data_IF_593217812520
#
_entry.id   IF_593217812520
#
_cell.length_a   1.000
_cell.length_b   1.000
_cell.length_c   1.000
_cell.angle_alpha   90.00
_cell.angle_beta   90.00
_cell.angle_gamma   90.00
#
_symmetry.space_group_name_H-M   'P 1'
#
loop_
_entity.id
_entity.type
_entity.pdbx_description
1 polymer ?
#
# COMPACT_ATOMS: atom_id res chain seq x y z
N UNK A 1 9.17 -5.73 4.12
CA UNK A 1 8.85 -6.78 2.52
C UNK A 1 7.55 -7.47 3.63
N UNK A 2 6.64 -7.89 2.74
CA UNK A 2 5.35 -8.41 3.30
C UNK A 2 4.77 -10.03 1.96
N UNK A 3 4.27 -10.78 3.06
CA UNK A 3 3.44 -11.87 2.28
C UNK A 3 1.98 -11.52 2.31
N UNK A 4 1.28 -11.85 0.63
CA UNK A 4 -0.37 -11.80 0.90
C UNK A 4 -0.64 -13.35 1.40
N UNK A 5 -1.60 -13.54 2.21
CA UNK A 5 -1.44 -14.70 2.43
C UNK A 5 -3.14 -15.08 1.61
N UNK A 6 -2.71 -16.26 1.34
CA UNK A 6 -4.26 -16.69 0.47
C UNK A 6 -5.43 -16.65 0.85
N UNK A 7 -6.17 -16.54 0.64
CA UNK A 7 -7.80 -16.58 0.92
C UNK A 7 -8.09 -17.73 1.69
N UNK A 8 -7.71 -18.87 1.26
CA UNK A 8 -8.27 -20.29 2.13
C UNK A 8 -7.83 -20.38 3.48
N UNK A 9 -6.75 -19.83 3.59
CA UNK A 9 -5.43 -19.77 4.36
C UNK A 9 -5.60 -18.84 6.28
N UNK A 10 -5.93 -17.61 5.12
CA UNK A 10 -6.29 -16.70 5.95
C UNK A 10 -7.99 -17.17 7.05
N UNK A 11 -8.47 -18.12 6.35
CA UNK A 11 -10.10 -18.59 6.97
C UNK A 11 -9.83 -19.45 7.83
N UNK A 12 -9.14 -20.66 7.33
CA UNK A 12 -8.25 -21.54 8.00
C UNK A 12 -7.91 -21.25 9.04
N UNK A 13 -7.03 -20.30 9.24
CA UNK A 13 -6.11 -20.28 10.73
C UNK A 13 -4.72 -19.56 9.92
N UNK A 14 -3.88 -18.44 9.90
CA UNK A 14 -2.41 -18.51 9.59
C UNK A 14 -2.00 -19.62 10.64
N UNK A 15 -1.01 -20.22 10.02
CA UNK A 15 0.25 -21.33 11.09
C UNK A 15 1.05 -20.24 11.56
N UNK A 16 1.19 -20.46 12.71
CA UNK A 16 2.48 -19.69 13.67
C UNK A 16 3.70 -19.32 13.13
N UNK A 17 4.53 -18.41 12.75
CA UNK A 17 5.86 -18.61 12.52
C UNK A 17 6.19 -19.38 13.71
N UNK A 18 7.62 -19.92 13.02
CA UNK A 18 8.84 -20.83 13.97
C UNK A 18 9.72 -19.73 14.50
N UNK A 19 9.58 -18.41 13.76
CA UNK A 19 10.63 -17.01 14.32
C UNK A 19 9.82 -16.34 14.54
N UNK A 20 10.24 -15.25 15.56
CA UNK A 20 9.69 -14.28 15.93
C UNK A 20 9.46 -12.94 14.74
N UNK A 21 11.02 -13.18 13.71
CA UNK A 21 10.99 -11.80 13.08
C UNK A 21 9.95 -11.62 11.46
N UNK A 22 9.32 -12.77 11.97
CA UNK A 22 8.08 -12.59 10.92
C UNK A 22 6.81 -12.98 11.33
N UNK A 23 6.05 -11.79 12.33
CA UNK A 23 5.00 -11.27 12.71
C UNK A 23 3.98 -11.66 11.59
N UNK A 24 2.75 -11.93 12.09
CA UNK A 24 1.80 -12.20 11.71
C UNK A 24 0.70 -10.83 11.69
N UNK A 25 0.13 -10.47 10.75
CA UNK A 25 -0.81 -8.73 11.26
C UNK A 25 -2.26 -9.17 10.13
N UNK A 26 -2.92 -8.27 10.85
CA UNK A 26 -4.06 -7.93 9.91
C UNK A 26 -3.54 -6.62 9.25
N UNK A 27 -3.86 -6.54 7.74
CA UNK A 27 -3.78 -5.75 6.89
C UNK A 27 -5.60 -4.88 6.36
N UNK A 28 -5.78 -3.94 6.80
CA UNK A 28 -6.73 -3.39 6.49
C UNK A 28 -7.01 -3.07 5.44
N UNK A 29 -8.12 -3.17 4.32
CA UNK A 29 -8.78 -2.63 3.12
C UNK A 29 -8.34 -1.23 3.41
N UNK A 30 -9.01 -0.63 1.80
CA UNK A 30 -8.91 0.38 1.75
C UNK A 30 -8.80 1.19 0.48
N UNK A 31 -8.97 2.04 0.17
CA UNK A 31 -8.64 3.28 -1.07
C UNK A 31 -6.95 3.12 -1.17
N UNK A 32 -6.41 2.89 -2.40
CA UNK A 32 -4.87 3.48 -2.61
C UNK A 32 -4.87 4.00 -4.14
N UNK A 33 -4.18 5.00 -4.15
CA UNK A 33 -3.77 5.56 -5.01
C UNK A 33 -2.49 4.51 -5.71
N UNK A 34 -2.11 4.36 -7.25
CA UNK A 34 -1.63 3.55 -7.72
C UNK A 34 -0.77 4.22 -8.73
N UNK A 35 0.51 4.27 -9.12
CA UNK A 35 1.38 4.29 -10.26
C UNK A 35 1.93 3.07 -10.72
N UNK A 36 1.57 2.71 -11.65
CA UNK A 36 2.73 1.27 -12.57
C UNK A 36 3.85 2.10 -12.97
N UNK A 37 5.09 1.46 -13.42
CA UNK A 37 5.97 1.69 -13.84
C UNK A 37 6.95 0.53 -14.23
N UNK A 38 8.09 0.49 -15.35
CA UNK A 38 8.82 -0.57 -15.33
C UNK A 38 10.19 0.29 -14.92
N UNK A 39 11.01 -0.95 -15.17
CA UNK A 39 12.86 -0.74 -14.65
C UNK A 39 12.87 -1.67 -13.26
N UNK A 40 14.13 -1.09 -13.05
CA UNK A 40 14.38 -2.19 -11.87
C UNK A 40 14.39 -0.69 -10.91
N UNK A 41 13.63 -1.74 -9.72
CA UNK A 41 12.95 -0.73 -8.45
C UNK A 41 14.19 -0.45 -7.61
N UNK A 42 15.04 0.60 -8.06
CA UNK A 42 15.77 1.13 -7.32
C UNK A 42 15.11 2.34 -6.38
N UNK A 43 16.14 3.05 -5.49
CA UNK A 43 15.76 3.95 -4.42
C UNK A 43 15.31 5.35 -5.19
N UNK A 44 16.19 5.86 -6.35
CA UNK A 44 16.08 6.63 -7.12
C UNK A 44 14.50 6.80 -7.34
N UNK A 45 14.27 5.45 -8.73
CA UNK A 45 13.32 5.36 -9.49
C UNK A 45 11.79 5.52 -8.52
N UNK A 46 12.00 4.44 -7.46
CA UNK A 46 10.69 4.32 -7.04
C UNK A 46 10.61 6.02 -6.12
N UNK A 47 11.58 6.82 -5.49
CA UNK A 47 11.06 8.45 -5.28
C UNK A 47 10.53 8.93 -6.43
N UNK A 48 11.45 8.72 -7.66
CA UNK A 48 10.40 10.04 -8.59
C UNK A 48 9.40 9.58 -8.75
N UNK A 49 8.62 7.95 -8.58
CA UNK A 49 7.52 7.41 -9.14
C UNK A 49 6.68 7.88 -8.12
N UNK A 50 6.98 7.95 -7.02
CA UNK A 50 6.49 8.34 -5.69
C UNK A 50 5.91 9.81 -5.67
N UNK A 51 7.10 10.64 -5.73
CA UNK A 51 6.58 12.07 -6.33
C UNK A 51 5.70 12.24 -7.26
N UNK A 52 5.85 11.97 -7.93
CA UNK A 52 4.93 11.65 -9.69
C UNK A 52 3.35 11.43 -8.76
N UNK A 53 3.00 10.45 -8.01
CA UNK A 53 2.01 9.97 -7.49
C UNK A 53 1.52 10.64 -6.80
N UNK A 54 1.63 11.74 -5.89
CA UNK A 54 1.63 12.41 -4.68
C UNK A 54 1.42 14.02 -5.70
N UNK A 55 1.66 14.45 -6.77
CA UNK A 55 1.74 14.99 -7.54
C UNK A 55 0.20 15.29 -8.29
N UNK A 56 0.03 14.02 -8.76
CA UNK A 56 -1.41 13.43 -9.80
C UNK A 56 -2.51 13.42 -8.09
N UNK A 57 -2.49 12.80 -7.27
CA UNK A 57 -3.14 12.81 -5.81
C UNK A 57 -3.82 14.39 -5.90
N UNK A 58 -2.68 14.95 -5.28
CA UNK A 58 -3.38 16.31 -4.98
C UNK A 58 -3.81 17.51 -6.50
N UNK A 59 -3.55 16.87 -7.66
CA UNK A 59 -4.11 17.62 -8.46
C UNK A 59 -5.84 16.71 -8.84
N UNK A 60 -5.88 15.67 -8.21
CA UNK A 60 -7.20 14.99 -8.52
C UNK A 60 -8.01 15.60 -6.74
N UNK A 61 -7.13 16.41 -6.12
CA UNK A 61 -7.83 17.31 -4.79
C UNK A 61 -8.05 15.73 -3.82
N UNK A 62 -7.36 14.71 -3.85
CA UNK A 62 -7.15 13.71 -2.99
C UNK A 62 -6.20 13.57 -1.72
N UNK A 63 -6.20 13.24 -0.54
CA UNK A 63 -5.33 13.38 0.66
C UNK A 63 -4.80 11.59 0.68
N UNK A 64 -3.34 11.73 0.40
CA UNK A 64 -2.61 10.62 0.91
C UNK A 64 -1.87 10.15 1.96
N UNK A 65 -1.79 9.15 2.37
CA UNK A 65 -1.08 8.88 3.56
C UNK A 65 0.14 9.19 3.00
N UNK A 66 1.85 9.71 4.58
CA UNK A 66 2.74 9.59 4.35
C UNK A 66 3.66 8.53 3.93
N UNK A 67 3.16 7.39 4.42
CA UNK A 67 4.18 6.24 4.11
C UNK A 67 3.56 5.84 2.34
N UNK A 68 4.56 5.65 1.57
CA UNK A 68 4.15 4.32 0.14
C UNK A 68 4.79 3.37 0.29
N UNK A 69 4.00 2.92 -0.09
CA UNK A 69 4.34 0.83 -0.16
C UNK A 69 4.54 0.50 -1.66
N UNK A 70 5.55 -0.39 -1.95
CA UNK A 70 6.03 -0.41 -3.13
C UNK A 70 5.87 -2.30 -3.03
N UNK A 71 5.47 -2.33 -4.80
CA UNK A 71 5.20 -3.51 -4.76
C UNK A 71 5.37 -4.17 -6.18
N UNK A 72 6.48 -5.13 -6.02
CA UNK A 72 7.27 -5.73 -7.66
C UNK A 72 6.76 -7.20 -8.02
N UNK A 73 5.55 -7.29 -9.33
CA UNK A 73 5.56 -8.44 -9.78
C UNK A 73 5.97 -9.76 -9.98
N UNK A 74 7.71 -8.81 -10.73
CA UNK A 74 8.25 -9.51 -11.80
C UNK A 74 9.31 -10.33 -10.86
N UNK A 75 9.30 -11.59 -11.49
CA UNK A 75 10.66 -12.43 -10.84
C UNK A 75 11.79 -11.95 -11.24
N UNK A 76 13.17 -12.25 -10.24
CA UNK A 76 14.23 -11.45 -10.79
C UNK A 76 15.16 -11.72 -11.72
N UNK A 77 14.80 -12.84 -12.37
CA UNK A 77 15.52 -13.02 -13.69
C UNK A 77 14.51 -12.20 -15.03
N UNK A 78 13.53 -11.25 -14.58
CA UNK A 78 12.74 -10.62 -15.80
C UNK A 78 13.98 -9.35 -16.07
N UNK A 79 14.36 -8.88 -16.87
CA UNK A 79 14.52 -7.97 -17.49
C UNK A 79 14.12 -6.42 -17.24
N UNK A 80 14.82 -5.74 -16.74
CA UNK A 80 14.14 -4.44 -16.03
C UNK A 80 13.15 -3.59 -16.42
N UNK A 81 12.97 -3.79 -18.01
CA UNK A 81 12.14 -2.60 -18.87
C UNK A 81 10.82 -3.68 -18.82
N UNK A 82 11.25 -5.18 -18.99
CA UNK A 82 9.67 -5.76 -18.70
C UNK A 82 9.28 -6.35 -17.49
N UNK A 83 9.71 -5.61 -16.71
CA UNK A 83 8.98 -5.55 -14.98
C UNK A 83 7.75 -4.48 -14.96
N UNK A 84 7.25 -5.59 -13.84
CA UNK A 84 5.71 -4.53 -13.14
C UNK A 84 6.24 -4.57 -12.15
N UNK A 85 6.28 -2.78 -11.74
CA UNK A 85 6.59 -2.53 -10.56
C UNK A 85 5.37 -1.26 -10.25
N UNK A 86 4.73 -1.64 -9.07
CA UNK A 86 3.75 -0.32 -8.60
C UNK A 86 4.64 0.41 -7.40
N UNK A 87 3.99 1.69 -6.70
CA UNK A 87 4.11 2.38 -5.63
C UNK A 87 2.64 2.78 -5.51
N UNK A 88 2.16 2.50 -4.31
CA UNK A 88 1.07 2.46 -3.82
C UNK A 88 1.24 3.56 -2.65
N UNK A 89 0.17 4.86 -2.60
CA UNK A 89 -0.07 5.16 -1.32
C UNK A 89 -1.72 5.08 -0.99
N UNK A 90 -1.87 4.84 0.22
CA UNK A 90 -3.27 4.88 0.58
C UNK A 90 -3.70 5.97 0.82
N UNK A 91 -5.17 6.32 0.63
CA UNK A 91 -5.76 7.50 0.70
C UNK A 91 -6.47 7.73 1.75
N UNK A 92 -6.68 9.10 2.30
CA UNK A 92 -7.06 8.89 3.68
C UNK A 92 -8.44 9.06 3.01
N UNK A 93 -9.80 8.00 3.94
CA UNK A 93 -10.95 8.58 3.93
C UNK A 93 -11.24 9.41 3.74
N UNK A 94 -12.09 10.37 3.21
CA UNK A 94 -13.10 11.58 3.59
C UNK A 94 -13.35 11.06 5.04
N UNK A 95 -13.10 11.85 5.86
CA UNK A 95 -13.63 11.62 7.24
C UNK A 95 -14.92 12.29 6.95
N UNK A 96 -16.30 11.01 7.18
CA UNK A 96 -17.80 11.57 8.13
C UNK A 96 -17.39 12.42 8.91
N UNK A 97 -16.73 13.56 8.78
CA UNK A 97 -16.96 14.81 9.67
C UNK A 97 -18.07 15.14 10.44
N UNK A 98 -18.99 14.18 10.25
CA UNK A 98 -20.50 14.66 10.35
C UNK A 98 -20.83 14.19 11.87
N UNK A 99 -20.43 12.94 12.62
CA UNK A 99 -20.86 12.15 13.25
C UNK A 99 -19.75 11.90 14.73
N UNK A 100 -18.73 12.94 15.25
CA UNK A 100 -18.15 12.93 16.48
C UNK A 100 -18.73 14.60 17.14
N UNK A 101 -19.91 15.18 17.13
CA UNK A 101 -20.37 16.64 17.80
C UNK A 101 -21.23 16.43 17.90
N UNK A 102 -21.99 15.68 19.36
CA UNK A 102 -23.25 15.41 20.13
C UNK A 102 -22.89 13.91 20.67
N UNK A 103 -22.18 14.08 21.94
CA UNK A 103 -22.79 13.56 23.05
C UNK A 103 -21.79 14.69 23.82
N UNK A 104 -22.27 15.73 25.01
CA UNK A 104 -21.64 16.12 25.86
C UNK A 104 -22.97 17.15 26.16
N UNK A 105 -23.59 16.82 27.38
CA UNK A 105 -25.13 17.67 27.87
C UNK A 105 -25.80 15.86 27.91
N UNK A 106 -25.85 15.00 28.77
CA UNK A 106 -26.60 14.95 29.83
C UNK A 106 -25.99 14.36 31.48
#
# INVERSE_FOLDING_TARGET
MGFVMPKEVAVEGVPDPKSDGVPVRKRDGGRFAVIRFSGQMDSKLSKKQEAKLRQWIMACGLEGETKAEAAGYAPQSTPGPLRRNETLIRLKQPSDESQTKQVSDE
#
